data_IF_612628800188
#
_entry.id   IF_612628800188
#
_cell.length_a   1.000
_cell.length_b   1.000
_cell.length_c   1.000
_cell.angle_alpha   90.00
_cell.angle_beta   90.00
_cell.angle_gamma   90.00
#
_symmetry.space_group_name_H-M   'P 1'
#
loop_
_entity.id
_entity.type
_entity.pdbx_description
1 polymer ?
#
# COMPACT_ATOMS: atom_id res chain seq x y z
N UNK A 1 8.40 -14.83 -3.97
CA UNK A 1 8.71 -14.48 -2.66
C UNK A 1 9.26 -15.03 -1.56
N UNK A 2 9.43 -15.68 -1.62
CA UNK A 2 9.50 -16.68 -0.24
C UNK A 2 11.18 -16.22 -0.14
N UNK A 3 11.83 -16.67 -0.73
CA UNK A 3 13.53 -16.11 -0.63
C UNK A 3 13.99 -14.59 -0.55
N UNK A 4 13.56 -13.83 -0.84
CA UNK A 4 13.37 -12.27 -0.61
C UNK A 4 12.93 -12.38 1.10
N UNK A 5 11.82 -12.77 1.20
CA UNK A 5 10.86 -12.79 2.61
C UNK A 5 12.59 -13.41 3.89
N UNK A 6 13.00 -14.40 3.23
CA UNK A 6 14.32 -14.95 4.41
C UNK A 6 15.28 -14.55 4.36
N UNK A 7 15.51 -13.45 3.47
CA UNK A 7 16.78 -12.76 3.06
C UNK A 7 16.21 -11.10 4.16
N UNK A 8 15.68 -10.70 3.43
CA UNK A 8 15.32 -9.13 3.81
C UNK A 8 13.88 -8.79 4.74
N UNK A 9 13.24 -10.03 4.85
CA UNK A 9 11.81 -9.30 5.41
C UNK A 9 11.90 -8.47 6.62
N UNK A 10 13.00 -8.81 7.29
CA UNK A 10 12.79 -8.45 9.15
C UNK A 10 14.27 -7.17 8.82
N UNK A 11 14.87 -6.42 7.77
CA UNK A 11 15.62 -4.93 7.18
C UNK A 11 14.83 -3.98 8.37
N UNK A 12 13.44 -4.05 8.17
CA UNK A 12 12.38 -2.94 8.58
C UNK A 12 11.99 -3.07 9.67
N UNK A 13 12.39 -3.50 10.56
CA UNK A 13 12.24 -4.07 12.28
C UNK A 13 11.87 -2.96 13.08
N UNK A 14 11.52 -2.64 13.87
CA UNK A 14 11.05 -1.31 14.95
C UNK A 14 9.84 -1.68 15.22
N UNK A 15 9.54 -0.37 16.35
CA UNK A 15 8.46 -0.63 16.87
C UNK A 15 7.71 -0.36 16.29
N UNK A 16 7.29 0.43 15.36
CA UNK A 16 6.29 0.71 14.29
C UNK A 16 5.80 0.06 13.27
N UNK A 17 7.03 -0.95 12.87
CA UNK A 17 6.89 -1.93 12.00
C UNK A 17 6.47 -3.02 12.17
N UNK A 18 6.93 -3.60 13.52
CA UNK A 18 7.05 -4.97 14.23
C UNK A 18 8.64 -5.76 14.51
N UNK A 19 8.81 -6.19 15.07
CA UNK A 19 10.15 -7.26 15.07
C UNK A 19 9.42 -8.37 14.56
N UNK A 20 8.56 -8.96 14.55
CA UNK A 20 8.48 -10.49 13.84
C UNK A 20 7.30 -10.38 12.61
N UNK A 21 7.41 -8.90 12.18
CA UNK A 21 6.51 -8.76 10.89
C UNK A 21 7.91 -8.51 9.73
N UNK A 22 7.91 -9.25 8.87
CA UNK A 22 8.75 -9.86 7.26
C UNK A 22 7.80 -8.67 6.50
N UNK A 23 8.85 -7.37 6.01
CA UNK A 23 8.05 -6.58 4.82
C UNK A 23 9.13 -6.62 3.71
N UNK A 24 8.48 -7.03 2.58
CA UNK A 24 9.04 -6.64 1.16
C UNK A 24 8.52 -5.30 0.51
N UNK A 25 9.29 -4.40 0.19
CA UNK A 25 9.17 -3.49 -0.92
C UNK A 25 9.99 -3.82 -2.46
N UNK A 26 9.18 -2.75 -2.77
CA UNK A 26 9.74 -2.96 -4.04
C UNK A 26 9.37 -4.10 -5.13
N UNK A 27 8.13 -4.44 -5.07
CA UNK A 27 7.53 -5.84 -5.46
C UNK A 27 7.94 -6.46 -6.79
N UNK A 28 7.53 -4.91 -7.75
CA UNK A 28 7.43 -4.78 -9.31
C UNK A 28 9.02 -5.09 -9.56
N UNK A 29 10.18 -5.04 -8.72
CA UNK A 29 10.90 -5.50 -9.04
C UNK A 29 11.69 -6.91 -8.77
N UNK A 30 10.93 -7.55 -7.63
CA UNK A 30 11.04 -9.10 -7.05
C UNK A 30 10.14 -9.88 -8.16
N UNK A 31 9.23 -9.52 -8.91
CA UNK A 31 8.23 -10.68 -9.28
C UNK A 31 6.98 -9.53 -10.49
N UNK A 32 7.78 -10.34 -11.69
CA UNK A 32 6.59 -9.73 -12.80
C UNK A 32 5.49 -10.21 -12.35
N UNK A 33 4.76 -11.18 -12.45
CA UNK A 33 3.56 -11.65 -11.41
C UNK A 33 2.69 -10.57 -10.71
N UNK A 34 3.10 -9.90 -9.78
CA UNK A 34 3.07 -9.11 -9.32
C UNK A 34 1.87 -7.69 -9.78
N UNK A 35 2.42 -7.52 -11.01
CA UNK A 35 1.66 -6.72 -12.09
C UNK A 35 -0.03 -7.01 -12.16
N UNK A 36 -0.05 -8.48 -12.25
CA UNK A 36 -1.07 -8.54 -12.80
C UNK A 36 -2.13 -8.31 -11.37
N UNK A 37 -1.84 -8.13 -9.96
CA UNK A 37 -2.52 -7.50 -8.85
C UNK A 37 -2.54 -6.21 -9.13
N UNK A 38 -1.35 -5.65 -8.81
CA UNK A 38 -1.30 -4.23 -8.41
C UNK A 38 -1.76 -3.24 -10.01
N UNK A 39 -1.96 -3.77 -10.87
CA UNK A 39 -2.49 -3.21 -12.17
C UNK A 39 -3.95 -4.01 -12.65
N UNK A 40 -4.47 -4.74 -11.54
CA UNK A 40 -5.84 -5.18 -11.72
C UNK A 40 -6.91 -4.38 -11.82
N UNK A 41 -7.84 -4.71 -13.53
CA UNK A 41 -8.29 -3.85 -13.70
C UNK A 41 -9.83 -3.44 -12.74
N UNK A 42 -10.28 -4.06 -11.62
CA UNK A 42 -10.99 -3.63 -10.54
C UNK A 42 -10.60 -2.82 -9.18
N UNK A 43 -8.77 -2.95 -9.41
CA UNK A 43 -8.55 -2.05 -7.85
C UNK A 43 -8.44 -0.87 -9.02
N UNK A 44 -8.12 -0.83 -10.30
CA UNK A 44 -7.38 0.35 -11.04
C UNK A 44 -8.69 1.08 -11.05
N UNK A 45 -9.96 0.97 -11.19
CA UNK A 45 -11.67 1.12 -11.67
C UNK A 45 -12.06 1.99 -10.05
N UNK A 46 -11.30 1.46 -9.10
CA UNK A 46 -11.49 2.14 -7.47
C UNK A 46 -10.61 3.65 -7.24
N UNK A 47 -9.56 2.90 -7.84
CA UNK A 47 -8.37 4.04 -8.18
C UNK A 47 -8.37 5.30 -9.37
N UNK A 48 -9.22 5.08 -9.94
CA UNK A 48 -10.23 5.99 -10.76
C UNK A 48 -10.80 6.83 -9.99
N UNK A 49 -12.05 6.19 -9.30
CA UNK A 49 -12.81 6.60 -8.87
C UNK A 49 -12.91 7.50 -7.59
N UNK A 50 -11.91 7.31 -7.10
CA UNK A 50 -11.40 7.93 -5.69
C UNK A 50 -10.79 9.28 -6.20
N UNK A 51 -9.07 8.83 -7.15
CA UNK A 51 -8.09 9.88 -7.41
C UNK A 51 -7.80 11.00 -8.12
N UNK A 52 -8.85 10.28 -9.63
CA UNK A 52 -8.88 11.32 -10.86
C UNK A 52 -9.65 12.14 -10.41
N UNK A 53 -10.89 12.13 -9.73
CA UNK A 53 -11.18 13.93 -9.24
C UNK A 53 -10.15 14.99 -8.50
N UNK A 54 -9.00 14.39 -8.66
CA UNK A 54 -7.98 15.31 -7.73
C UNK A 54 -6.68 15.00 -8.77
N UNK A 55 -6.14 14.53 -9.51
CA UNK A 55 -5.33 14.75 -10.41
C UNK A 55 -5.66 14.00 -12.39
N UNK A 56 -4.50 14.43 -12.92
CA UNK A 56 -4.91 14.09 -14.06
C UNK A 56 -4.77 12.38 -14.24
N UNK A 57 -3.49 12.29 -13.54
CA UNK A 57 -3.14 10.72 -13.75
C UNK A 57 -2.49 10.29 -12.00
N UNK A 58 -2.67 8.96 -11.74
CA UNK A 58 -2.15 8.78 -10.53
C UNK A 58 -0.80 7.90 -10.58
N UNK A 59 -0.13 7.25 -9.38
CA UNK A 59 0.74 6.15 -9.46
C UNK A 59 0.79 5.44 -8.57
N UNK A 60 1.44 4.20 -8.46
CA UNK A 60 1.73 3.37 -7.06
C UNK A 60 2.72 4.46 -6.56
N UNK A 61 2.09 4.19 -5.00
CA UNK A 61 3.28 5.23 -3.82
C UNK A 61 3.79 4.32 -3.31
N UNK A 62 3.51 3.01 -3.02
CA UNK A 62 3.85 2.23 -2.49
C UNK A 62 3.65 0.72 -2.85
N UNK A 63 4.97 -0.46 -3.16
CA UNK A 63 4.36 -1.83 -3.26
C UNK A 63 4.99 -2.74 -1.72
N UNK A 64 4.01 -3.30 -0.75
CA UNK A 64 4.64 -4.18 0.07
C UNK A 64 4.11 -5.14 0.55
N UNK A 65 4.74 -6.28 0.32
CA UNK A 65 4.50 -7.79 0.82
C UNK A 65 4.92 -7.80 2.45
N UNK A 66 3.37 -8.09 3.28
CA UNK A 66 4.13 -8.08 4.42
C UNK A 66 3.15 -9.19 4.96
N UNK A 67 4.41 -9.70 6.10
CA UNK A 67 4.12 -11.01 6.34
C UNK A 67 4.14 -10.87 8.08
N UNK A 68 3.09 -10.76 8.83
CA UNK A 68 2.51 -11.16 10.47
C UNK A 68 3.21 -12.32 10.98
N UNK A 69 3.97 -12.81 11.14
CA UNK A 69 4.73 -13.90 11.76
C UNK A 69 3.79 -13.97 13.35
N UNK A 70 3.79 -15.13 13.67
CA UNK A 70 3.41 -16.17 14.99
C UNK A 70 3.87 -15.49 16.04
N UNK A 71 3.04 -14.48 17.06
CA UNK A 71 3.75 -13.80 18.40
C UNK A 71 3.51 -12.37 17.95
N UNK A 72 3.38 -11.89 16.57
CA UNK A 72 3.26 -10.40 16.83
C UNK A 72 2.47 -9.34 17.40
N UNK A 73 2.53 -8.68 18.01
CA UNK A 73 1.67 -7.71 18.31
C UNK A 73 0.42 -6.86 17.44
N UNK A 74 -0.16 -6.08 18.36
CA UNK A 74 -0.89 -4.74 17.21
C UNK A 74 -0.03 -3.99 17.31
N UNK A 75 -0.09 -3.94 15.69
CA UNK A 75 0.49 -2.19 15.13
C UNK A 75 0.10 -0.72 16.18
N UNK A 76 0.84 0.40 16.04
CA UNK A 76 0.37 1.28 16.52
C UNK A 76 -0.93 1.79 15.18
N UNK A 77 -1.98 2.72 15.54
CA UNK A 77 -3.14 3.08 14.80
C UNK A 77 -2.55 4.25 14.34
N UNK A 78 -2.46 4.22 12.77
CA UNK A 78 -2.07 5.14 11.82
C UNK A 78 -2.96 5.71 10.82
N UNK A 79 -1.93 6.97 9.91
CA UNK A 79 -3.04 7.12 8.59
C UNK A 79 -1.75 6.74 7.72
N UNK A 80 -1.66 6.18 6.64
CA UNK A 80 -0.60 6.53 5.55
C UNK A 80 -0.64 7.47 4.99
N UNK A 81 -1.06 8.52 4.73
CA UNK A 81 -0.56 10.00 4.21
C UNK A 81 -0.23 11.03 5.55
N UNK A 82 0.19 10.65 6.25
CA UNK A 82 0.65 11.64 7.40
C UNK A 82 2.13 11.90 7.09
N UNK A 83 2.82 11.04 6.56
CA UNK A 83 3.85 11.39 6.11
C UNK A 83 3.68 12.53 5.14
N UNK A 84 2.73 13.13 4.44
CA UNK A 84 2.80 14.29 3.76
C UNK A 84 2.68 15.41 4.53
N UNK A 85 3.27 16.50 4.19
CA UNK A 85 4.00 18.10 5.13
C UNK A 85 2.18 18.89 5.47
N UNK A 86 1.40 18.34 4.38
CA UNK A 86 0.46 19.52 4.59
C UNK A 86 -1.03 18.54 3.80
N UNK A 87 -2.28 19.29 4.25
CA UNK A 87 -3.25 18.38 4.35
C UNK A 87 -4.28 18.97 3.74
N UNK A 88 -4.90 19.18 2.63
CA UNK A 88 -5.86 19.71 1.84
C UNK A 88 -7.39 19.26 2.12
N UNK A 89 -8.21 20.04 2.29
CA UNK A 89 -9.42 19.74 2.78
C UNK A 89 -10.55 19.49 1.97
N UNK A 90 -10.74 18.24 1.60
CA UNK A 90 -11.96 17.64 0.39
C UNK A 90 -10.83 16.72 -0.43
N UNK A 91 -9.23 16.71 -0.29
CA UNK A 91 -8.57 15.81 -1.52
C UNK A 91 -8.27 14.89 -0.55
N UNK A 92 -8.03 13.40 -1.43
CA UNK A 92 -7.53 12.30 -0.71
C UNK A 92 -6.23 12.29 -1.67
N UNK A 93 -4.84 12.12 -1.06
CA UNK A 93 -3.72 12.01 -1.60
C UNK A 93 -3.46 10.92 -1.90
N UNK A 94 -3.78 10.06 -1.07
CA UNK A 94 -3.40 8.32 -1.38
C UNK A 94 -4.81 7.30 -0.64
N UNK A 95 -4.78 6.08 -1.48
CA UNK A 95 -5.80 4.81 -1.19
C UNK A 95 -5.12 3.80 -1.04
N UNK A 96 -5.45 3.06 -0.17
CA UNK A 96 -4.50 1.43 -0.16
C UNK A 96 -5.57 0.23 -0.66
N UNK A 97 -4.87 -0.29 -1.42
CA UNK A 97 -5.29 -1.84 -1.10
C UNK A 97 -4.54 -2.93 -0.73
N UNK A 98 -5.39 -3.25 -0.01
CA UNK A 98 -4.64 -4.90 0.73
C UNK A 98 -5.39 -5.92 0.45
N UNK A 99 -4.40 -6.26 -0.12
CA UNK A 99 -4.72 -8.38 -0.94
C UNK A 99 -4.45 -8.93 -0.44
N UNK A 100 -5.40 -9.70 0.36
CA UNK A 100 -5.03 -11.04 1.54
C UNK A 100 -4.43 -12.20 0.48
N UNK A 101 -3.19 -11.93 0.79
CA UNK A 101 -2.77 -13.68 0.44
C UNK A 101 -2.67 -14.82 0.89
N UNK A 102 -3.23 -14.89 2.19
CA UNK A 102 -3.98 -15.70 2.92
C UNK A 102 -4.97 -15.31 3.70
N UNK A 103 -6.27 -16.27 4.67
CA UNK A 103 -7.06 -15.82 5.29
C UNK A 103 -6.75 -15.25 6.37
N UNK A 104 -7.19 -13.70 6.08
CA UNK A 104 -7.57 -12.88 7.34
C UNK A 104 -8.06 -13.29 7.92
N UNK A 105 -7.83 -13.32 9.56
CA UNK A 105 -9.29 -13.81 10.65
C UNK A 105 -8.43 -12.92 11.54
N UNK A 106 -9.60 -12.71 12.76
CA UNK A 106 -9.22 -11.91 14.61
C UNK A 106 -7.94 -12.48 14.62
N UNK A 107 -7.67 -13.65 14.87
CA UNK A 107 -6.94 -14.20 15.47
C UNK A 107 -5.13 -14.07 14.74
N UNK A 108 -5.26 -14.38 13.78
CA UNK A 108 -3.84 -13.94 13.09
C UNK A 108 -3.28 -12.77 12.32
N UNK A 109 -3.89 -11.92 12.97
CA UNK A 109 -3.49 -10.23 12.31
C UNK A 109 -4.28 -9.43 11.20
N UNK A 110 -5.74 -10.06 11.57
CA UNK A 110 -6.38 -8.96 10.06
C UNK A 110 -6.33 -7.39 10.24
N UNK A 111 -5.69 -6.91 9.37
CA UNK A 111 -6.19 -5.85 9.41
C UNK A 111 -7.48 -4.63 10.49
N UNK A 112 -6.56 -4.11 11.20
CA UNK A 112 -7.55 -3.27 11.84
C UNK A 112 -7.97 -1.87 11.30
N UNK A 113 -9.42 -1.73 11.22
CA UNK A 113 -9.73 -0.66 10.79
C UNK A 113 -10.31 0.52 11.49
N UNK A 114 -10.86 1.88 11.37
CA UNK A 114 -11.63 2.54 12.23
C UNK A 114 -12.56 3.39 11.41
N UNK A 115 -13.81 2.74 11.19
CA UNK A 115 -14.93 3.31 9.82
C UNK A 115 -15.46 4.90 10.17
N UNK A 116 -15.42 5.51 9.23
CA UNK A 116 -15.36 7.18 9.30
C UNK A 116 -14.19 8.11 9.74
N UNK A 117 -13.18 7.60 9.78
CA UNK A 117 -11.98 7.78 10.82
C UNK A 117 -11.29 9.11 9.49
N UNK A 118 -11.53 8.75 8.67
CA UNK A 118 -11.05 10.07 7.38
C UNK A 118 -11.51 11.24 7.45
N UNK A 119 -12.15 11.30 8.91
CA UNK A 119 -13.22 12.79 9.18
C UNK A 119 -11.89 13.51 9.66
N UNK A 120 -10.60 12.28 10.36
CA UNK A 120 -9.38 13.62 10.71
C UNK A 120 -9.57 13.53 12.26
N UNK A 121 -10.53 13.48 12.65
CA UNK A 121 -10.02 12.89 14.12
C UNK A 121 -9.29 12.43 14.78
N UNK A 122 -8.85 13.05 15.93
CA UNK A 122 -7.33 12.71 16.77
C UNK A 122 -7.55 10.95 17.19
N UNK A 123 -5.95 10.54 16.71
CA UNK A 123 -6.25 9.06 16.58
C UNK A 123 -6.23 8.91 18.17
N UNK A 124 -5.66 9.65 19.38
CA UNK A 124 -5.76 9.53 20.70
C UNK A 124 -7.32 9.39 20.97
N UNK A 125 -8.41 9.80 20.39
CA UNK A 125 -10.16 10.31 21.02
C UNK A 125 -10.15 8.47 20.28
N UNK A 126 -9.82 7.68 19.68
CA UNK A 126 -10.66 6.54 18.97
C UNK A 126 -10.56 5.43 20.50
N UNK A 127 -11.78 4.91 21.05
CA UNK A 127 -12.17 4.09 21.46
C UNK A 127 -11.78 2.55 21.20
N UNK A 128 -11.37 1.60 22.12
CA UNK A 128 -11.26 -0.07 21.43
C UNK A 128 -12.41 -0.41 20.65
N UNK A 129 -13.73 0.25 20.85
CA UNK A 129 -14.87 -0.51 20.77
C UNK A 129 -15.16 0.18 18.45
N UNK A 130 -14.39 1.10 18.53
CA UNK A 130 -14.60 1.47 17.14
C UNK A 130 -13.84 0.97 16.20
N UNK A 131 -12.85 -0.17 16.81
CA UNK A 131 -11.90 -0.67 15.93
C UNK A 131 -12.32 -1.70 15.39
N UNK A 132 -11.76 -1.81 14.04
CA UNK A 132 -12.64 -3.25 13.22
C UNK A 132 -11.67 -4.10 12.82
N UNK A 133 -11.65 -5.34 13.26
CA UNK A 133 -10.92 -6.47 12.33
C UNK A 133 -11.87 -6.99 10.86
N UNK A 134 -10.67 -6.22 9.55
CA UNK A 134 -10.98 -6.58 8.46
C UNK A 134 -10.94 -8.02 8.22
N UNK A 135 -12.00 -8.75 8.81
CA UNK A 135 -12.15 -10.19 8.03
C UNK A 135 -12.18 -10.84 7.08
N UNK A 136 -11.38 -11.15 6.34
CA UNK A 136 -11.64 -11.60 5.01
C UNK A 136 -11.01 -12.75 4.22
N UNK A 137 -11.61 -13.71 3.52
CA UNK A 137 -11.05 -15.42 2.85
C UNK A 137 -9.95 -14.10 2.20
N UNK A 138 -8.88 -15.56 1.58
CA UNK A 138 -7.89 -15.16 0.81
C UNK A 138 -8.45 -14.61 -0.68
N UNK A 139 -7.26 -13.83 -1.66
CA UNK A 139 -8.17 -13.23 -2.61
C UNK A 139 -8.65 -11.94 -2.57
N UNK A 140 -9.48 -11.76 -1.24
CA UNK A 140 -10.21 -10.52 -0.93
C UNK A 140 -8.98 -9.28 -1.03
N UNK A 141 -10.10 -8.14 -1.37
CA UNK A 141 -9.34 -6.84 -1.23
C UNK A 141 -9.71 -5.73 -0.13
N UNK A 142 -9.22 -5.49 0.82
CA UNK A 142 -9.77 -4.34 1.53
C UNK A 142 -9.15 -3.04 1.03
N UNK A 143 -10.19 -2.47 0.98
CA UNK A 143 -9.68 -0.79 0.15
C UNK A 143 -9.95 0.38 0.93
N UNK A 144 -9.09 1.23 1.79
CA UNK A 144 -9.57 2.76 2.22
C UNK A 144 -8.47 3.64 1.93
N UNK A 145 -8.66 5.00 2.33
CA UNK A 145 -8.05 5.98 2.07
C UNK A 145 -6.90 5.87 3.04
N UNK A 146 -5.75 7.08 2.54
CA UNK A 146 -4.78 7.04 3.30
C UNK A 146 -5.30 7.79 4.54
N UNK A 147 -5.73 8.69 4.81
CA UNK A 147 -6.64 9.28 5.91
C UNK A 147 -7.48 8.98 6.65
N UNK A 148 -7.33 7.13 5.95
CA UNK A 148 -8.42 6.26 7.06
C UNK A 148 -7.17 5.28 8.31
N UNK A 149 -8.03 5.84 9.59
CA UNK A 149 -6.98 5.67 10.58
C UNK A 149 -6.94 3.45 10.54
N UNK A 150 -5.71 2.85 10.67
CA UNK A 150 -5.92 1.40 10.25
C UNK A 150 -4.39 0.87 11.52
N UNK A 151 -4.46 -0.47 11.28
CA UNK A 151 -3.03 -0.57 11.45
C UNK A 151 -3.18 -2.50 11.42
N UNK A 152 -1.81 -2.97 11.84
CA UNK A 152 -1.97 -4.39 12.02
C UNK A 152 -2.06 -5.03 13.11
N UNK A 153 -3.44 -6.05 12.86
CA UNK A 153 -3.74 -6.77 14.15
C UNK A 153 -2.49 -7.67 14.51
N UNK A 154 -2.24 -8.33 15.79
CA UNK A 154 -1.83 -9.09 16.59
C UNK A 154 -2.11 -10.58 15.49
N UNK A 155 -0.59 -11.39 15.67
CA UNK A 155 -0.94 -12.71 15.69
C UNK A 155 -0.83 -13.75 16.21
N UNK A 156 -1.68 -14.36 17.28
CA UNK A 156 -2.01 -15.15 17.86
C UNK A 156 -1.70 -16.89 17.51
N UNK A 157 -2.00 -16.97 16.20
CA UNK A 157 -1.74 -18.16 15.87
C UNK A 157 -0.32 -18.53 15.43
N UNK A 158 -0.17 -20.30 14.73
CA UNK A 158 1.09 -20.44 14.71
C UNK A 158 1.61 -20.26 13.24
N UNK A 159 1.03 -19.53 12.41
CA UNK A 159 0.86 -19.67 11.30
C UNK A 159 1.22 -18.16 10.52
N UNK A 160 2.14 -17.61 9.67
CA UNK A 160 1.78 -16.43 9.36
C UNK A 160 1.05 -16.21 8.78
N UNK A 161 0.51 -15.01 8.71
CA UNK A 161 -0.81 -13.95 8.04
C UNK A 161 0.06 -12.86 6.72
N UNK A 162 -0.29 -13.07 5.24
CA UNK A 162 0.17 -12.33 4.27
C UNK A 162 -0.93 -11.62 3.65
N UNK A 163 -0.09 -10.69 3.79
CA UNK A 163 -0.96 -9.71 2.65
C UNK A 163 -0.06 -8.99 1.51
N UNK A 164 -0.32 -8.31 0.29
CA UNK A 164 0.30 -7.39 -0.15
C UNK A 164 -0.68 -6.15 -0.48
N UNK A 165 -0.03 -5.13 0.06
CA UNK A 165 -0.61 -3.74 -0.12
C UNK A 165 -0.14 -2.84 -0.97
N UNK A 166 -1.14 -1.95 -1.48
CA UNK A 166 -0.22 -1.07 -2.50
C UNK A 166 -1.28 0.00 -2.42
N UNK A 167 -0.08 1.15 -1.94
CA UNK A 167 -1.00 2.42 -2.09
C UNK A 167 -0.64 3.18 -3.70
N UNK A 168 -2.02 3.58 -3.70
CA UNK A 168 -2.10 5.11 -5.16
C UNK A 168 -2.13 6.14 -4.80
N UNK A 169 -0.94 6.87 -4.90
CA UNK A 169 -1.28 8.06 -4.75
C UNK A 169 -0.99 9.12 -5.64
N UNK A 170 -1.72 10.72 -5.86
CA UNK A 170 -1.95 11.66 -6.73
C UNK A 170 -0.38 11.87 -7.43
N UNK A 171 -0.77 12.15 -8.91
CA UNK A 171 0.30 11.75 -9.61
C UNK A 171 1.32 13.17 -9.84
N UNK A 172 0.95 14.05 -8.68
CA UNK A 172 1.93 15.68 -8.72
C UNK A 172 2.16 15.20 -7.27
N UNK A 173 1.99 14.30 -6.49
CA UNK A 173 3.01 14.05 -5.09
C UNK A 173 4.08 13.27 -5.09
N UNK A 174 4.96 13.34 -4.69
CA UNK A 174 6.16 12.60 -4.42
C UNK A 174 6.08 11.28 -3.99
N UNK A 175 5.90 10.22 -4.80
CA UNK A 175 5.08 8.63 -4.24
C UNK A 175 6.55 8.27 -3.11
N UNK A 176 5.76 7.28 -1.94
CA UNK A 176 6.73 6.82 -1.01
C UNK A 176 7.83 6.29 -1.42
N UNK A 177 7.50 4.82 -2.08
CA UNK A 177 8.20 4.42 -3.13
C UNK A 177 9.22 4.88 -4.12
N UNK A 178 10.12 4.92 -4.47
CA UNK A 178 11.38 5.26 -5.51
C UNK A 178 11.27 3.93 -6.50
N UNK A 179 10.09 3.89 -7.86
CA UNK A 179 10.35 2.64 -8.53
C UNK A 179 11.32 2.76 -9.24
N UNK A 180 12.10 4.13 -10.03
CA UNK A 180 13.07 4.33 -10.77
C UNK A 180 14.33 3.92 -10.15
N UNK A 181 14.17 3.52 -8.75
CA UNK A 181 15.88 2.73 -7.97
C UNK A 181 15.28 1.42 -7.82
N UNK A 182 14.51 1.53 -7.11
CA UNK A 182 13.52 -0.32 -7.06
C UNK A 182 13.50 -0.97 -8.22
N UNK A 183 12.96 -1.05 -9.06
CA UNK A 183 12.81 -1.57 -10.33
C UNK A 183 13.84 -1.60 -11.04
N UNK A 184 14.72 -2.42 -11.71
CA UNK A 184 15.86 -2.73 -12.71
C UNK A 184 14.97 -1.85 -13.96
N UNK A 185 15.75 -0.60 -14.82
CA UNK A 185 15.38 -0.77 -16.18
C UNK A 185 14.74 -1.71 -16.98
N UNK A 186 15.92 -2.66 -17.28
CA UNK A 186 15.51 -3.39 -17.87
C UNK A 186 13.81 -4.53 -17.39
N UNK A 187 13.85 -4.66 -16.06
CA UNK A 187 12.61 -5.02 -15.59
C UNK A 187 11.83 -4.44 -16.08
N UNK A 188 11.48 -2.76 -15.38
CA UNK A 188 10.72 -2.07 -16.31
C UNK A 188 10.38 -1.91 -17.30
N UNK A 189 11.40 -2.24 -18.35
CA UNK A 189 10.99 -2.20 -19.90
C UNK A 189 10.19 -3.27 -20.19
N UNK A 190 10.23 -4.07 -19.72
CA UNK A 190 9.57 -5.51 -20.01
C UNK A 190 7.79 -5.52 -19.64
N UNK A 191 7.33 -3.96 -18.64
CA UNK A 191 6.40 -4.19 -18.51
C UNK A 191 5.37 -3.64 -19.33
N UNK A 192 4.08 -4.01 -19.53
CA UNK A 192 2.63 -2.92 -20.17
C UNK A 192 3.04 -2.15 -20.01
N UNK A 193 2.73 -0.94 -20.65
CA UNK A 193 2.63 0.68 -20.82
C UNK A 193 2.11 1.20 -20.03
N UNK A 194 0.63 0.61 -19.07
CA UNK A 194 -0.28 0.71 -18.34
C UNK A 194 0.91 0.67 -16.72
N UNK A 195 1.50 -0.55 -16.91
CA UNK A 195 2.06 -0.77 -15.15
C UNK A 195 3.37 -0.06 -15.38
N UNK A 196 4.32 0.44 -16.28
CA UNK A 196 5.22 1.61 -16.54
C UNK A 196 4.38 2.99 -16.09
N UNK A 197 3.90 3.51 -16.77
CA UNK A 197 2.67 4.45 -16.40
C UNK A 197 2.17 4.90 -14.47
N UNK A 198 1.74 3.55 -14.08
CA UNK A 198 1.74 3.18 -12.47
C UNK A 198 3.23 3.58 -11.99
N UNK A 199 3.92 3.08 -12.69
CA UNK A 199 6.07 3.52 -11.68
C UNK A 199 5.68 4.55 -12.36
N UNK A 200 5.20 5.43 -12.36
CA UNK A 200 5.74 7.17 -12.62
C UNK A 200 6.09 7.50 -13.96
N UNK A 201 6.40 6.04 -15.54
CA UNK A 201 6.92 6.49 -16.37
C UNK A 201 5.98 7.48 -17.33
N UNK A 202 5.93 8.66 -16.78
CA UNK A 202 4.63 9.79 -17.28
C UNK A 202 5.05 10.75 -16.52
N UNK A 203 4.61 11.80 -17.63
CA UNK A 203 4.19 13.44 -16.98
C UNK A 203 2.97 13.01 -16.25
N UNK A 204 2.81 14.12 -15.02
CA UNK A 204 1.35 14.32 -14.70
C UNK A 204 1.03 16.06 -15.03
N UNK A 205 0.21 16.22 -15.86
CA UNK A 205 -0.06 17.56 -16.47
C UNK A 205 0.88 17.62 -17.58
N UNK A 206 1.39 18.95 -18.04
CA UNK A 206 1.94 19.24 -19.26
C UNK A 206 3.70 19.36 -18.36
N UNK A 207 4.01 19.45 -17.47
CA UNK A 207 5.00 19.84 -16.82
C UNK A 207 5.63 18.98 -16.17
N UNK A 208 4.76 17.77 -15.11
CA UNK A 208 5.99 17.69 -13.89
C UNK A 208 5.82 16.11 -14.54
N UNK A 209 7.12 16.22 -13.80
CA UNK A 209 8.24 14.80 -14.42
C UNK A 209 8.39 14.64 -15.90
N UNK A 210 8.39 15.46 -16.43
CA UNK A 210 8.76 16.07 -18.49
C UNK A 210 10.36 15.03 -18.20
N UNK A 211 10.61 14.47 -19.13
CA UNK A 211 11.83 14.23 -19.33
C UNK A 211 12.19 14.34 -20.74
N UNK A 212 13.55 14.40 -21.29
CA UNK A 212 13.58 14.44 -22.85
C UNK A 212 13.47 12.77 -23.51
N UNK A 213 12.44 12.92 -24.27
CA UNK A 213 11.95 11.59 -25.25
C UNK A 213 10.85 10.71 -24.02
N UNK A 214 10.39 11.61 -23.43
CA UNK A 214 8.94 11.50 -22.78
C UNK A 214 7.85 11.99 -24.52
N UNK A 215 7.18 10.57 -24.68
CA UNK A 215 6.21 10.57 -25.66
C UNK A 215 5.30 11.05 -25.95
N UNK A 216 4.44 11.53 -24.65
CA UNK A 216 3.22 12.62 -24.51
C UNK A 216 3.16 14.19 -24.43
#
# INVERSE_FOLDING_TARGET
>A
LKGPFDEQGLKFSNDFNGYKTRRLGGILGLSVSSAKILAHPFIISVADYILKRHCTNYRIGSSTAIEIMPGEGNQELHRDDDFYPIRIPGVEFQMSAMVSMTDFTFNNGATRVVPGSHDMRKIESIGEQEIHSAVMAKGSILFYLGTAVHAGGKNNTDKPRTGLITTYSLGWLRQEENHYLTVPKNIAEAYPENVRRLMGYQAHGPHLGVYPGDPD
#
